data_IF_281785147922
#
_entry.id   IF_281785147922
#
_cell.length_a   1.000
_cell.length_b   1.000
_cell.length_c   1.000
_cell.angle_alpha   90.00
_cell.angle_beta   90.00
_cell.angle_gamma   90.00
#
_symmetry.space_group_name_H-M   'P 1'
#
loop_
_entity.id
_entity.type
_entity.pdbx_description
1 polymer ?
#
# COMPACT_ATOMS: atom_id res chain seq x y z
N UNK A 1 1.42 1.75 -4.71
CA UNK A 1 1.97 0.19 -4.27
C UNK A 1 3.21 0.22 -3.70
N UNK A 2 3.16 -0.19 -2.83
CA UNK A 2 4.55 -0.90 -1.77
C UNK A 2 3.91 -1.38 -1.43
N UNK A 3 3.57 -2.34 -0.76
CA UNK A 3 2.74 -3.41 0.63
C UNK A 3 3.38 -3.41 1.36
N UNK A 4 4.79 -3.86 1.45
CA UNK A 4 5.33 -3.51 2.37
C UNK A 4 5.61 -2.62 3.36
N UNK A 5 5.77 -1.10 2.81
CA UNK A 5 5.59 -0.02 3.55
C UNK A 5 4.13 0.31 4.56
N UNK A 6 3.42 -0.16 3.66
CA UNK A 6 1.76 0.02 4.23
C UNK A 6 1.49 -1.08 5.24
N UNK A 7 2.00 -2.07 4.47
CA UNK A 7 1.99 -3.57 6.04
C UNK A 7 2.56 -3.09 7.43
N UNK A 8 3.93 -2.94 7.25
CA UNK A 8 4.54 -2.27 8.36
C UNK A 8 4.15 -1.26 8.91
N UNK A 9 3.32 -0.07 8.49
CA UNK A 9 3.14 1.41 8.70
C UNK A 9 1.94 0.75 10.25
N UNK A 10 1.00 -0.49 8.93
CA UNK A 10 -0.22 -0.69 9.48
C UNK A 10 -0.36 -1.66 10.63
N UNK A 11 0.69 -2.42 11.22
CA UNK A 11 1.46 -3.54 11.86
C UNK A 11 1.80 -2.66 13.33
N UNK A 12 2.49 -1.56 12.69
CA UNK A 12 2.68 -0.76 14.37
C UNK A 12 1.74 0.10 14.55
N UNK A 13 0.81 0.74 14.06
CA UNK A 13 -0.66 0.75 14.04
C UNK A 13 -1.67 0.02 14.73
N UNK A 14 -1.17 -0.87 14.54
CA UNK A 14 -2.11 -2.18 15.67
C UNK A 14 -1.14 -2.31 16.46
N UNK A 15 -0.21 -2.78 16.86
CA UNK A 15 0.19 -2.38 18.14
C UNK A 15 0.01 -1.23 19.13
N UNK A 16 -0.09 -0.31 18.93
CA UNK A 16 -0.32 1.19 19.37
C UNK A 16 -1.97 1.21 19.67
N UNK A 17 -2.82 0.44 18.92
CA UNK A 17 -4.35 0.33 18.57
C UNK A 17 -5.02 -0.15 19.90
N UNK A 18 -6.11 0.55 20.70
CA UNK A 18 -6.91 -0.38 21.85
C UNK A 18 -7.67 -1.27 21.17
N UNK A 19 -7.84 -1.54 20.26
CA UNK A 19 -8.74 -2.68 19.69
C UNK A 19 -8.73 -3.08 18.36
N UNK A 20 -9.07 -4.26 17.28
CA UNK A 20 -8.90 -4.35 15.94
C UNK A 20 -9.43 -3.86 14.93
N UNK A 21 -10.62 -3.46 15.61
CA UNK A 21 -11.70 -2.55 14.69
C UNK A 21 -10.43 -0.86 14.64
N UNK A 22 -10.34 -0.33 16.09
CA UNK A 22 -9.58 1.02 15.60
C UNK A 22 -8.06 0.59 14.65
N UNK A 23 -7.58 -0.19 14.97
CA UNK A 23 -6.41 -0.78 14.18
C UNK A 23 -6.92 -0.84 12.75
N UNK A 24 -7.69 -1.47 12.31
CA UNK A 24 -7.88 -1.46 10.68
C UNK A 24 -8.02 -0.39 10.23
N UNK A 25 -9.02 0.65 11.12
CA UNK A 25 -9.48 1.78 10.57
C UNK A 25 -8.22 2.80 10.37
N UNK A 26 -7.57 2.61 11.27
CA UNK A 26 -5.87 3.89 11.26
C UNK A 26 -5.12 2.94 10.25
N UNK A 27 -4.79 1.81 10.44
CA UNK A 27 -4.17 1.16 8.90
C UNK A 27 -4.66 1.79 7.35
N UNK A 28 -6.16 1.60 7.21
CA UNK A 28 -7.12 1.97 5.95
C UNK A 28 -6.85 3.39 5.75
N UNK A 29 -6.35 4.50 6.93
CA UNK A 29 -6.65 5.78 6.64
C UNK A 29 -5.04 5.67 6.43
N UNK A 30 -3.94 5.35 6.93
CA UNK A 30 -2.54 5.32 6.75
C UNK A 30 -2.08 4.96 5.53
N UNK A 31 -2.87 4.18 4.57
CA UNK A 31 -2.87 4.05 3.18
C UNK A 31 -2.22 5.20 2.26
N UNK A 32 -3.38 5.91 2.57
CA UNK A 32 -3.58 6.99 1.72
C UNK A 32 -2.78 8.38 2.15
N UNK A 33 -2.02 8.33 3.09
CA UNK A 33 -1.20 9.01 3.90
C UNK A 33 -0.04 8.30 3.22
N UNK A 34 0.35 7.41 3.15
CA UNK A 34 2.16 6.78 2.37
C UNK A 34 1.58 6.89 1.39
N UNK A 35 0.84 6.73 0.54
CA UNK A 35 0.73 7.06 -1.30
C UNK A 35 1.06 8.45 -1.28
N UNK A 36 0.49 9.33 -0.44
CA UNK A 36 1.09 11.07 -0.84
C UNK A 36 2.72 11.16 -0.92
N UNK A 37 3.36 9.93 -0.50
CA UNK A 37 4.95 10.35 -0.32
C UNK A 37 5.74 9.38 -2.38
N UNK A 38 6.23 10.38 -2.71
CA UNK A 38 6.64 9.86 -4.31
C UNK A 38 7.37 8.17 -4.49
N UNK A 39 6.92 7.70 -5.15
CA UNK A 39 6.87 6.27 -5.27
C UNK A 39 6.36 5.65 -6.60
N UNK A 40 6.56 6.59 -8.11
CA UNK A 40 6.56 6.24 -8.81
C UNK A 40 6.51 5.64 -10.01
N UNK A 41 4.93 4.94 -9.42
CA UNK A 41 4.25 3.55 -10.41
C UNK A 41 3.39 4.51 -11.03
N UNK A 42 2.92 5.42 -10.91
CA UNK A 42 1.86 6.34 -11.73
C UNK A 42 2.15 6.14 -13.68
N UNK A 43 2.89 5.54 -14.05
CA UNK A 43 2.89 5.06 -15.14
C UNK A 43 2.44 3.94 -15.26
N UNK A 44 2.12 2.97 -14.44
CA UNK A 44 1.25 1.59 -14.42
C UNK A 44 -0.06 2.04 -14.59
N UNK A 45 -0.20 2.97 -14.29
CA UNK A 45 -1.42 3.61 -14.54
C UNK A 45 -2.07 4.20 -15.32
N UNK A 46 -1.25 4.94 -16.17
CA UNK A 46 -1.61 5.49 -17.84
C UNK A 46 -2.04 4.66 -18.40
N UNK A 47 -3.22 4.55 -18.73
CA UNK A 47 -3.66 3.69 -20.10
C UNK A 47 -3.13 4.14 -21.68
N UNK A 48 -2.67 4.82 -21.79
CA UNK A 48 -2.10 5.10 -22.91
C UNK A 48 -0.84 4.54 -23.16
N UNK A 49 0.02 4.33 -21.97
CA UNK A 49 1.34 3.33 -22.35
C UNK A 49 1.29 2.42 -22.39
N UNK A 50 0.12 1.45 -22.25
CA UNK A 50 -0.33 0.26 -22.55
C UNK A 50 -0.87 -0.41 -23.94
N UNK A 51 -0.34 -1.55 -24.68
CA UNK A 51 -1.00 -1.47 -25.65
C UNK A 51 -2.62 -2.02 -25.66
N UNK A 52 -2.74 -2.78 -24.82
CA UNK A 52 -4.20 -3.45 -24.21
C UNK A 52 -4.30 -3.18 -22.37
N UNK A 53 -5.82 -2.94 -22.21
CA UNK A 53 -6.08 -3.05 -20.57
C UNK A 53 -5.30 -4.47 -19.92
N UNK A 54 -5.14 -5.89 -20.74
CA UNK A 54 -4.50 -6.72 -20.53
C UNK A 54 -3.45 -6.97 -19.72
N UNK A 55 -2.76 -6.04 -20.79
CA UNK A 55 -0.93 -6.24 -20.55
C UNK A 55 -0.56 -5.14 -19.54
N UNK A 56 -1.27 -4.35 -19.23
CA UNK A 56 -1.40 -3.73 -17.48
C UNK A 56 -1.93 -4.15 -16.59
N UNK A 57 -2.70 -4.78 -16.60
CA UNK A 57 -3.30 -5.43 -15.72
C UNK A 57 -2.11 -6.65 -15.07
N UNK A 58 -1.46 -7.11 -16.21
CA UNK A 58 -0.60 -8.52 -15.96
C UNK A 58 0.48 -8.19 -15.57
N UNK A 59 1.04 -6.26 -16.01
CA UNK A 59 2.26 -6.52 -15.10
C UNK A 59 2.45 -5.33 -13.65
N UNK A 60 0.70 -4.66 -13.51
CA UNK A 60 0.10 -4.33 -12.10
C UNK A 60 0.40 -5.64 -11.27
N UNK A 61 -0.04 -6.94 -11.42
CA UNK A 61 -0.35 -8.25 -10.85
C UNK A 61 1.14 -8.75 -10.75
N UNK A 62 1.51 -8.41 -11.41
CA UNK A 62 3.10 -9.12 -11.39
C UNK A 62 4.24 -8.75 -10.54
N UNK A 63 3.74 -7.24 -10.29
CA UNK A 63 4.64 -6.08 -9.18
C UNK A 63 3.72 -6.25 -8.00
N UNK A 64 2.24 -6.60 -8.31
CA UNK A 64 1.76 -6.42 -6.82
C UNK A 64 1.76 -8.22 -6.28
N UNK A 65 2.43 -9.25 -6.75
CA UNK A 65 2.77 -10.72 -6.36
C UNK A 65 3.77 -10.50 -5.54
N UNK A 66 5.06 -9.96 -6.51
CA UNK A 66 6.54 -9.50 -5.91
C UNK A 66 6.19 -8.85 -4.35
N UNK A 67 5.86 -7.91 -4.54
CA UNK A 67 5.43 -6.78 -3.27
C UNK A 67 4.68 -7.88 -1.98
N UNK A 68 3.78 -8.27 -2.46
CA UNK A 68 2.68 -8.81 -1.26
C UNK A 68 3.78 -10.02 -1.03
N UNK A 69 4.44 -10.60 -1.78
CA UNK A 69 5.34 -11.83 -1.22
C UNK A 69 6.37 -11.09 -0.24
N UNK A 70 6.82 -10.08 -0.58
CA UNK A 70 7.66 -9.47 0.47
C UNK A 70 7.46 -8.89 1.73
N UNK A 71 6.04 -8.21 1.58
CA UNK A 71 5.34 -7.91 2.24
C UNK A 71 4.95 -9.11 3.93
N UNK A 72 4.28 -10.06 2.81
CA UNK A 72 4.44 -11.25 3.81
C UNK A 72 5.30 -11.62 5.07
N UNK A 73 6.56 -11.83 4.10
CA UNK A 73 7.84 -11.86 5.00
C UNK A 73 8.38 -11.16 5.96
N UNK A 74 8.39 -9.69 5.36
CA UNK A 74 8.39 -9.00 6.63
C UNK A 74 7.43 -8.68 7.49
N UNK A 75 6.08 -8.47 7.61
CA UNK A 75 5.28 -8.69 8.43
C UNK A 75 5.51 -9.87 9.47
N UNK A 76 5.54 -11.11 8.83
CA UNK A 76 5.94 -12.40 9.76
C UNK A 76 6.94 -12.37 10.77
N UNK A 77 8.37 -11.49 9.97
CA UNK A 77 9.31 -11.44 11.07
C UNK A 77 9.11 -10.67 11.90
N UNK A 78 8.20 -9.36 11.40
CA UNK A 78 7.82 -8.49 12.07
C UNK A 78 6.95 -8.76 14.03
N UNK A 79 6.15 -9.82 13.07
CA UNK A 79 5.12 -10.47 14.37
C UNK A 79 5.95 -11.48 14.93
N UNK A 80 6.56 -12.31 14.43
CA UNK A 80 7.83 -13.24 15.66
C UNK A 80 8.87 -12.43 16.76
N UNK A 81 9.06 -11.02 16.27
CA UNK A 81 9.55 -10.63 17.20
C UNK A 81 8.31 -9.28 18.47
N UNK A 82 7.37 -9.20 17.87
CA UNK A 82 6.43 -8.57 18.69
C UNK A 82 5.95 -8.97 20.32
N UNK A 83 6.09 -10.24 20.27
CA UNK A 83 5.65 -10.68 21.60
C UNK A 83 6.05 -9.73 22.67
N UNK A 84 5.38 -9.84 23.50
CA UNK A 84 3.61 -10.21 23.86
C UNK A 84 2.51 -9.37 23.34
N UNK A 85 2.50 -8.97 22.54
CA UNK A 85 1.31 -8.11 21.76
C UNK A 85 0.19 -8.39 21.51
N UNK A 86 -0.92 -7.80 21.17
CA UNK A 86 -2.39 -8.47 20.72
C UNK A 86 -2.07 -8.31 19.47
N UNK A 87 -2.31 -9.86 18.47
CA UNK A 87 -1.91 -9.86 17.04
C UNK A 87 -2.72 -9.58 16.38
N UNK A 88 -3.82 -9.44 16.67
CA UNK A 88 -5.57 -9.48 16.27
C UNK A 88 -5.36 -7.96 15.89
N UNK A 89 -4.73 -6.63 16.88
CA UNK A 89 -5.22 -5.76 16.34
C UNK A 89 -3.77 -5.18 15.35
N UNK A 90 -2.72 -5.95 15.85
CA UNK A 90 -1.46 -6.27 14.20
C UNK A 90 -2.38 -6.64 13.01
N UNK A 91 -2.21 -7.55 12.74
CA UNK A 91 -3.36 -8.09 11.84
C UNK A 91 -4.32 -7.29 10.93
N UNK A 92 -5.60 -6.81 11.83
CA UNK A 92 -6.34 -5.88 11.55
C UNK A 92 -5.86 -4.06 11.06
N UNK A 93 -5.09 -4.00 11.72
CA UNK A 93 -3.95 -2.93 10.86
C UNK A 93 -3.45 -3.28 9.36
N UNK A 94 -2.58 -4.53 9.39
CA UNK A 94 -2.14 -4.96 8.35
C UNK A 94 -3.05 -4.83 7.23
N UNK A 95 -3.96 -5.54 7.11
CA UNK A 95 -5.48 -5.77 6.62
C UNK A 95 -6.29 -4.29 6.03
N UNK A 96 -5.83 -3.62 7.38
CA UNK A 96 -7.00 -2.54 6.91
C UNK A 96 -5.84 -1.45 6.16
N UNK A 97 -4.47 -1.73 6.00
CA UNK A 97 -3.39 -0.91 4.97
C UNK A 97 -3.21 -1.32 4.05
N UNK A 98 -3.73 -2.51 3.36
CA UNK A 98 -3.53 -3.51 2.48
C UNK A 98 -5.00 -3.36 1.38
N UNK A 99 -5.66 -2.94 2.06
CA UNK A 99 -7.29 -3.17 1.74
C UNK A 99 -7.69 -2.24 0.66
N UNK A 100 -7.08 -0.87 0.96
CA UNK A 100 -7.31 -0.03 -0.86
C UNK A 100 -6.72 -0.92 -2.06
N UNK A 101 -5.21 -0.91 -2.22
CA UNK A 101 -4.89 -1.76 -3.04
C UNK A 101 -5.67 -2.88 -3.57
N UNK A 102 -5.84 -4.08 -2.67
CA UNK A 102 -7.08 -4.65 -2.97
C UNK A 102 -8.20 -4.53 -3.57
N UNK A 103 -8.90 -3.56 -3.04
CA UNK A 103 -9.93 -2.68 -3.56
C UNK A 103 -10.08 -2.07 -5.18
N UNK A 104 -8.83 -1.99 -4.94
CA UNK A 104 -8.41 -1.01 -6.36
C UNK A 104 -8.03 -2.04 -7.42
N UNK A 105 -7.47 -3.03 -7.16
CA UNK A 105 -6.55 -4.55 -7.85
C UNK A 105 -8.29 -4.96 -8.79
N UNK A 106 -9.43 -5.21 -8.12
CA UNK A 106 -10.54 -5.49 -8.17
C UNK A 106 -10.99 -4.61 -8.96
N UNK A 107 -11.29 -3.89 -8.51
CA UNK A 107 -11.77 -2.45 -9.39
C UNK A 107 -10.96 -2.73 -11.00
N UNK A 108 -10.09 -2.94 -10.89
CA UNK A 108 -9.08 -2.97 -12.38
C UNK A 108 -10.05 -4.27 -13.33
N UNK A 109 -10.30 -4.84 -12.52
CA UNK A 109 -10.52 -6.21 -13.32
C UNK A 109 -12.19 -6.59 -12.84
N UNK A 110 -13.03 -5.57 -12.53
CA UNK A 110 -14.20 -5.58 -12.65
C UNK A 110 -14.99 -4.09 -13.29
N UNK A 111 -16.18 -4.17 -13.85
CA UNK A 111 -16.82 -3.06 -14.16
C UNK A 111 -18.05 -2.45 -13.31
N UNK A 112 -17.97 -2.76 -11.60
CA UNK A 112 -19.37 -2.44 -11.15
C UNK A 112 -18.38 -0.93 -10.62
N UNK A 113 -19.69 0.34 -10.52
CA UNK A 113 -19.24 0.76 -10.48
C UNK A 113 -18.61 1.81 -9.26
N UNK A 114 -19.09 1.32 -8.19
CA UNK A 114 -19.09 1.42 -6.86
C UNK A 114 -17.09 1.28 -6.56
N UNK A 115 -16.30 0.11 -7.26
CA UNK A 115 -15.00 -0.29 -7.38
C UNK A 115 -14.00 0.85 -8.37
N UNK A 116 -15.56 1.05 -9.09
CA UNK A 116 -14.49 2.53 -10.51
C UNK A 116 -14.75 3.95 -9.76
N UNK A 117 -15.68 4.19 -8.55
CA UNK A 117 -15.59 5.23 -7.44
C UNK A 117 -14.27 5.23 -6.81
N UNK A 118 -14.14 4.15 -5.98
CA UNK A 118 -13.44 3.83 -5.12
C UNK A 118 -11.53 4.19 -5.77
N UNK A 119 -11.77 3.58 -7.10
CA UNK A 119 -10.27 3.62 -8.13
C UNK A 119 -10.09 4.68 -8.22
N UNK A 120 -11.36 5.72 -8.84
CA UNK A 120 -10.92 7.12 -8.87
C UNK A 120 -10.26 8.30 -7.38
N UNK A 121 -11.19 7.94 -6.76
CA UNK A 121 -10.51 8.07 -5.17
C UNK A 121 -9.34 7.70 -4.95
N UNK A 122 -8.85 6.97 -5.03
CA UNK A 122 -7.55 5.96 -4.54
C UNK A 122 -6.08 6.62 -5.44
N UNK A 123 -6.29 6.85 -6.87
CA UNK A 123 -5.45 7.53 -8.18
C UNK A 123 -5.42 8.89 -7.54
N UNK A 124 -6.22 9.52 -6.99
CA UNK A 124 -5.60 11.15 -6.16
C UNK A 124 -4.40 10.98 -5.64
N UNK A 125 -4.32 10.42 -4.49
CA UNK A 125 -3.12 10.12 -3.89
C UNK A 125 -2.09 9.77 -4.32
N UNK A 126 -2.05 9.23 -5.79
CA UNK A 126 -1.08 8.62 -6.57
C UNK A 126 -0.65 10.16 -7.62
N UNK A 127 -1.81 10.78 -8.14
CA UNK A 127 -1.66 11.88 -8.49
C UNK A 127 -1.24 12.74 -7.75
N UNK A 128 -1.29 12.87 -6.45
CA UNK A 128 -0.65 13.84 -5.78
C UNK A 128 0.84 14.35 -6.51
N UNK A 129 1.39 13.15 -6.34
CA UNK A 129 3.11 13.26 -6.77
C UNK A 129 3.23 14.04 -7.91
N UNK A 130 2.39 13.87 -9.11
CA UNK A 130 2.20 14.48 -10.37
C UNK A 130 2.46 16.05 -10.86
N UNK A 131 0.71 16.02 -9.70
CA UNK A 131 0.56 17.43 -9.58
C UNK A 131 1.53 18.42 -8.71
N UNK A 132 2.26 17.70 -8.24
CA UNK A 132 3.56 18.66 -7.15
C UNK A 132 4.60 18.74 -7.90
N UNK A 133 4.55 18.13 -9.23
CA UNK A 133 6.15 17.82 -10.30
C UNK A 133 7.03 17.07 -9.27
N UNK A 134 6.61 16.41 -8.83
CA UNK A 134 7.48 15.07 -8.04
C UNK A 134 7.59 13.91 -8.71
N UNK A 135 7.83 14.09 -9.57
CA UNK A 135 7.67 12.66 -10.55
C UNK A 135 8.61 11.86 -10.57
N UNK A 136 8.88 10.31 -9.57
CA UNK A 136 9.74 10.00 -9.91
C UNK A 136 9.55 8.53 -10.57
N UNK A 137 10.64 7.94 -11.32
CA UNK A 137 10.48 6.49 -11.65
C UNK A 137 10.71 5.50 -10.70
N UNK A 138 10.19 4.26 -11.29
CA UNK A 138 9.92 3.13 -9.99
C UNK A 138 11.50 2.94 -9.40
N UNK A 139 12.45 2.84 -9.95
CA UNK A 139 14.20 2.85 -8.86
C UNK A 139 14.05 4.06 -7.92
N UNK A 140 13.79 4.93 -8.53
CA UNK A 140 13.66 6.53 -7.12
C UNK A 140 12.39 6.07 -6.34
N UNK A 141 11.61 5.72 -6.82
CA UNK A 141 10.24 5.50 -5.59
C UNK A 141 10.79 4.33 -5.04
N UNK A 142 11.25 3.18 -5.16
CA UNK A 142 11.89 2.05 -4.36
C UNK A 142 13.04 2.71 -3.23
N UNK A 143 13.88 3.62 -3.85
CA UNK A 143 14.68 3.93 -2.71
C UNK A 143 13.89 4.68 -1.55
N UNK A 144 13.26 5.95 -1.84
CA UNK A 144 12.13 6.66 -0.99
C UNK A 144 11.59 5.73 -0.28
N UNK A 145 10.64 4.42 -1.07
CA UNK A 145 9.98 3.79 -0.19
C UNK A 145 10.80 3.03 0.89
N UNK A 146 12.30 2.68 0.94
CA UNK A 146 13.12 2.14 1.02
C UNK A 146 13.10 2.68 2.68
N UNK A 147 13.76 4.19 2.21
CA UNK A 147 14.04 4.76 3.73
C UNK A 147 12.88 5.31 4.31
N UNK A 148 11.76 5.55 4.05
CA UNK A 148 10.57 5.26 4.40
C UNK A 148 10.07 4.47 5.30
N UNK A 149 10.08 3.41 4.96
CA UNK A 149 10.14 1.99 5.69
C UNK A 149 10.66 2.25 6.58
N UNK A 150 12.29 2.24 6.34
CA UNK A 150 13.28 2.67 7.54
C UNK A 150 12.98 3.47 8.53
N UNK A 151 12.39 4.72 8.17
CA UNK A 151 11.99 5.65 9.64
C UNK A 151 10.41 5.33 9.89
N UNK A 152 9.31 4.54 9.34
CA UNK A 152 8.57 3.72 10.30
C UNK A 152 8.80 3.17 11.18
N UNK A 153 9.51 2.12 10.35
CA UNK A 153 10.14 0.94 11.74
C UNK A 153 10.68 1.62 12.69
N UNK A 154 11.58 2.46 12.71
CA UNK A 154 12.32 2.90 13.66
C UNK A 154 11.52 3.81 14.81
N UNK A 155 10.31 4.48 13.85
CA UNK A 155 9.97 5.47 15.23
C UNK A 155 8.74 4.71 15.65
N UNK A 156 8.52 3.83 15.20
CA UNK A 156 7.17 3.17 16.08
C UNK A 156 7.60 1.59 16.65
N UNK A 157 8.71 1.36 16.81
CA UNK A 157 9.54 0.06 17.94
C UNK A 157 9.17 0.88 19.58
#
# INVERSE_FOLDING_TARGET
>A
MFLTVHSVVGANLGKISPDPITAFILGFISHFLIDLIPHGDYEYFAPHKFPTRWKRIRKIMAFAIVDSTLATIVVSLYMAWALPLNPWSIAAGVIGAIMPDLLMGIGEMTDKKFLGRFWKFHLKFHHFEVENKMRLNMKQGLVVQSIALAIFTYILI
#
